data_IF_279572882850
#
_entry.id   IF_279572882850
#
_cell.length_a   1.000
_cell.length_b   1.000
_cell.length_c   1.000
_cell.angle_alpha   90.00
_cell.angle_beta   90.00
_cell.angle_gamma   90.00
#
_symmetry.space_group_name_H-M   'P 1'
#
loop_
_entity.id
_entity.type
_entity.pdbx_description
1 polymer ?
#
# COMPACT_ATOMS: atom_id res chain seq x y z
N UNK A 1 -3.39 6.91 6.31
CA UNK A 1 -3.50 5.78 6.66
C UNK A 1 -4.35 4.78 6.03
N UNK A 2 -3.74 3.57 6.27
CA UNK A 2 -3.89 2.16 5.61
C UNK A 2 -4.39 0.64 6.44
N UNK A 3 -5.10 0.35 6.70
CA UNK A 3 -5.44 -0.86 7.41
C UNK A 3 -5.50 -2.15 6.74
N UNK A 4 -4.45 -2.66 6.75
CA UNK A 4 -4.28 -4.48 6.08
C UNK A 4 -5.02 -5.28 7.18
N UNK A 5 -5.83 -6.33 6.66
CA UNK A 5 -6.12 -7.91 6.75
C UNK A 5 -5.02 -8.51 7.35
N UNK A 6 -4.74 -9.77 7.91
CA UNK A 6 -4.07 -10.92 8.04
C UNK A 6 -3.47 -11.40 6.62
N UNK A 7 -4.35 -11.43 5.79
CA UNK A 7 -4.09 -11.68 4.09
C UNK A 7 -3.82 -10.70 3.25
N UNK A 8 -3.01 -9.62 3.95
CA UNK A 8 -2.91 -8.64 3.46
C UNK A 8 -3.84 -7.61 2.36
N UNK A 9 -4.95 -8.08 2.56
CA UNK A 9 -5.70 -7.36 1.71
C UNK A 9 -6.16 -5.97 2.26
N UNK A 10 -6.84 -4.90 1.75
CA UNK A 10 -7.35 -3.62 2.36
C UNK A 10 -8.00 -3.97 3.64
N UNK A 11 -8.71 -3.58 4.47
CA UNK A 11 -9.66 -3.90 5.51
C UNK A 11 -9.84 -1.90 5.35
N UNK A 12 -9.34 -1.50 5.31
CA UNK A 12 -9.66 0.00 5.78
C UNK A 12 -8.84 1.51 5.13
N UNK A 13 -8.98 2.20 4.32
CA UNK A 13 -8.11 3.55 4.54
C UNK A 13 -9.12 4.41 4.65
N UNK A 14 -8.08 5.79 5.40
CA UNK A 14 -8.68 7.06 5.32
C UNK A 14 -8.98 8.08 3.97
N UNK A 15 -9.41 9.12 4.28
CA UNK A 15 -9.99 10.12 3.04
C UNK A 15 -8.52 10.72 2.72
N UNK A 16 -7.54 10.76 2.99
CA UNK A 16 -6.00 11.26 2.82
C UNK A 16 -5.68 10.27 1.78
N UNK A 17 -5.75 8.76 2.40
CA UNK A 17 -5.38 7.76 1.24
C UNK A 17 -5.47 8.14 -0.43
N UNK A 18 -7.08 7.97 -0.05
CA UNK A 18 -7.98 8.08 -1.30
C UNK A 18 -7.72 9.47 -2.29
N UNK A 19 -7.35 10.48 -1.65
CA UNK A 19 -6.63 11.94 -2.00
C UNK A 19 -5.18 11.66 -2.84
N UNK A 20 -4.56 11.34 -2.32
CA UNK A 20 -3.12 11.51 -2.20
C UNK A 20 -2.78 9.97 -3.47
N UNK A 21 -3.79 9.26 -3.55
CA UNK A 21 -3.38 7.97 -4.68
C UNK A 21 -4.52 8.52 -5.53
N UNK A 22 -5.87 9.21 -5.51
CA UNK A 22 -6.74 9.23 -6.68
C UNK A 22 -7.30 8.28 -7.00
N UNK A 23 -7.59 7.44 -5.75
CA UNK A 23 -8.30 6.20 -6.25
C UNK A 23 -9.79 6.00 -5.34
N UNK A 24 -10.96 5.08 -5.17
CA UNK A 24 -12.08 5.17 -4.58
C UNK A 24 -12.38 3.88 -3.68
N UNK A 25 -12.67 4.36 -2.42
CA UNK A 25 -12.52 3.07 -1.71
C UNK A 25 -13.20 1.93 -2.47
N UNK A 26 -14.25 1.98 -3.60
CA UNK A 26 -14.38 0.59 -4.15
C UNK A 26 -13.37 -0.26 -4.58
N UNK A 27 -12.13 0.53 -5.43
CA UNK A 27 -11.09 0.03 -6.40
C UNK A 27 -10.19 -0.19 -5.49
N UNK A 28 -10.09 0.21 -3.53
CA UNK A 28 -8.97 -0.42 -2.87
C UNK A 28 -9.24 -1.38 -1.50
N UNK A 29 -10.89 -1.41 -1.09
CA UNK A 29 -10.92 -2.23 -0.22
C UNK A 29 -10.93 -3.23 -0.38
N UNK A 30 -10.70 -4.61 0.43
CA UNK A 30 -10.46 -6.24 -0.36
C UNK A 30 -9.67 -6.62 -1.22
N UNK A 31 -8.85 -5.25 -2.06
CA UNK A 31 -7.75 -5.85 -2.80
C UNK A 31 -6.51 -6.18 -2.24
N UNK A 32 -5.39 -7.02 -2.21
CA UNK A 32 -4.46 -7.67 -1.95
C UNK A 32 -3.76 -5.89 -2.23
N UNK A 33 -2.49 -5.85 -1.14
CA UNK A 33 -1.58 -4.96 -1.04
C UNK A 33 -1.28 -4.15 -2.55
N UNK A 34 -0.15 -5.74 -3.06
CA UNK A 34 0.08 -5.67 -4.51
C UNK A 34 -0.37 -5.18 -5.65
N UNK A 35 -1.66 -4.91 -5.69
CA UNK A 35 -2.32 -4.64 -7.04
C UNK A 35 -2.47 -3.21 -6.52
N UNK A 36 -2.92 -2.81 -5.68
CA UNK A 36 -2.70 -1.25 -5.50
C UNK A 36 -2.23 -0.28 -6.12
N UNK A 37 -2.72 0.60 -6.31
CA UNK A 37 -2.08 1.97 -7.51
C UNK A 37 -1.52 1.32 -8.23
N UNK A 38 -1.99 0.68 -9.06
CA UNK A 38 -1.22 -0.41 -10.54
C UNK A 38 0.08 -1.38 -10.17
N UNK A 39 0.51 -1.65 -8.88
CA UNK A 39 1.16 -2.45 -8.20
C UNK A 39 2.31 -1.50 -7.61
N UNK A 40 2.03 -0.01 -7.62
CA UNK A 40 3.16 1.02 -6.72
C UNK A 40 3.25 0.00 -5.43
N UNK A 41 2.76 -0.58 -4.75
CA UNK A 41 2.64 -0.97 -3.71
C UNK A 41 3.81 -2.08 -3.72
N UNK A 42 3.84 -2.97 -5.12
CA UNK A 42 4.74 -3.88 -5.07
C UNK A 42 6.11 -3.75 -4.77
N UNK A 43 6.78 -3.24 -3.81
CA UNK A 43 7.76 -2.95 -3.79
C UNK A 43 9.02 -4.19 -2.83
N UNK A 44 9.81 -4.65 -3.14
CA UNK A 44 10.54 -5.75 -2.94
C UNK A 44 11.28 -5.86 -1.55
N UNK A 45 11.29 -4.24 -0.79
CA UNK A 45 11.20 -3.91 0.80
C UNK A 45 10.02 -4.01 1.39
N UNK A 46 9.12 -3.52 0.93
CA UNK A 46 7.87 -3.54 1.83
C UNK A 46 7.06 -5.40 1.55
N UNK A 47 7.30 -5.89 0.92
CA UNK A 47 6.60 -7.21 1.01
C UNK A 47 7.89 -7.91 1.58
N UNK A 48 9.45 -7.35 1.67
CA UNK A 48 9.84 -8.41 2.80
C UNK A 48 9.46 -7.58 4.04
N UNK A 49 9.25 -6.81 4.65
CA UNK A 49 8.97 -6.29 5.57
C UNK A 49 7.65 -7.21 6.64
N UNK A 50 6.56 -7.20 5.21
CA UNK A 50 5.17 -7.71 5.52
C UNK A 50 5.20 -9.32 5.17
N UNK A 51 5.78 -9.93 4.66
CA UNK A 51 5.66 -11.24 4.25
C UNK A 51 6.47 -12.00 4.97
N UNK A 52 7.72 -11.69 5.85
CA UNK A 52 8.73 -12.41 6.25
C UNK A 52 8.91 -12.01 7.51
N UNK A 53 9.29 -10.47 7.69
CA UNK A 53 9.75 -9.84 9.23
C UNK A 53 8.38 -9.94 10.15
N UNK A 54 7.30 -9.28 9.56
CA UNK A 54 6.42 -8.39 10.41
C UNK A 54 5.70 -10.18 10.80
N UNK A 55 5.15 -11.62 10.75
CA UNK A 55 5.44 -12.93 11.32
C UNK A 55 6.52 -13.01 11.76
N UNK A 56 7.54 -12.42 12.51
CA UNK A 56 8.42 -13.07 12.90
C UNK A 56 8.65 -12.10 14.46
N UNK A 57 7.97 -10.61 14.38
CA UNK A 57 8.40 -9.52 15.11
C UNK A 57 6.94 -9.14 16.04
N UNK A 58 6.05 -9.53 15.24
CA UNK A 58 4.82 -9.44 15.89
C UNK A 58 4.06 -7.25 15.45
N UNK A 59 5.12 -6.68 15.18
CA UNK A 59 5.05 -5.43 15.09
C UNK A 59 6.65 -4.87 14.33
N UNK A 60 6.05 -3.58 13.92
CA UNK A 60 7.46 -2.51 13.83
C UNK A 60 6.46 -1.36 13.49
N UNK A 61 7.36 -0.02 13.77
CA UNK A 61 6.48 0.88 13.84
C UNK A 61 7.65 1.76 13.13
N UNK A 62 7.69 3.22 12.94
CA UNK A 62 8.24 4.24 11.64
C UNK A 62 9.31 3.03 11.50
N UNK A 63 9.51 2.87 10.68
CA UNK A 63 10.16 2.25 9.44
C UNK A 63 9.70 2.63 7.69
N UNK A 64 11.18 3.60 7.92
CA UNK A 64 11.16 4.15 6.70
C UNK A 64 11.06 3.50 5.25
N UNK A 65 10.72 4.03 4.31
CA UNK A 65 11.48 2.55 2.75
C UNK A 65 11.55 3.90 1.69
N UNK A 66 12.66 4.39 1.79
CA UNK A 66 13.04 4.72 0.22
C UNK A 66 12.72 4.41 -1.24
N UNK A 67 11.45 4.76 -1.82
CA UNK A 67 11.17 4.29 -3.21
C UNK A 67 11.18 4.92 -4.21
N UNK A 68 11.89 5.41 -4.91
CA UNK A 68 11.32 6.15 -6.28
C UNK A 68 10.55 5.72 -6.88
N UNK A 69 9.15 6.54 -6.63
CA UNK A 69 7.64 6.49 -7.71
C UNK A 69 8.09 7.33 -8.74
N UNK A 70 8.40 6.69 -9.60
CA UNK A 70 8.86 7.15 -11.05
C UNK A 70 7.51 6.97 -11.83
N UNK A 71 6.23 8.29 -11.37
CA UNK A 71 5.26 8.18 -11.98
C UNK A 71 5.43 8.96 -13.52
N UNK A 72 5.07 8.98 -14.61
CA UNK A 72 4.75 9.79 -15.47
C UNK A 72 3.54 10.92 -15.74
N UNK A 73 3.38 11.93 -15.60
CA UNK A 73 2.41 12.97 -15.22
C UNK A 73 1.11 12.11 -15.88
N UNK A 74 0.06 12.26 -14.95
CA UNK A 74 -1.10 11.81 -15.88
C UNK A 74 -1.41 13.18 -16.32
N UNK A 75 -1.47 13.24 -17.79
CA UNK A 75 -2.19 14.40 -18.75
C UNK A 75 -3.76 13.97 -18.59
N UNK A 76 -4.89 14.17 -17.60
CA UNK A 76 -6.04 14.21 -18.25
C UNK A 76 -6.74 15.40 -19.22
N UNK A 77 -7.28 15.01 -20.11
CA UNK A 77 -7.71 15.47 -21.35
C UNK A 77 -9.43 16.70 -21.17
#
# INVERSE_FOLDING_TARGET
>A
MLVLGWDLRVHYANQSFYDQFAVTPKETVGVFVWELGNGQWNIPELRRLLEQILPQKNSFDDYEIEHSLNWPPIYVA
#
